data_IF_158259128479
#
_entry.id   IF_158259128479
#
_cell.length_a   1.000
_cell.length_b   1.000
_cell.length_c   1.000
_cell.angle_alpha   90.00
_cell.angle_beta   90.00
_cell.angle_gamma   90.00
#
_symmetry.space_group_name_H-M   'P 1'
#
loop_
_entity.id
_entity.type
_entity.pdbx_description
1 polymer ?
#
# COMPACT_ATOMS: atom_id res chain seq x y z
N UNK A 1 -13.88 -29.80 11.62
CA UNK A 1 -14.62 -28.60 11.67
C UNK A 1 -14.01 -28.01 12.43
N UNK A 2 -13.07 -27.01 12.45
CA UNK A 2 -12.15 -26.45 13.44
C UNK A 2 -12.77 -25.22 14.04
N UNK A 3 -13.93 -24.87 15.06
CA UNK A 3 -14.52 -24.09 15.52
C UNK A 3 -13.75 -22.71 15.48
N UNK A 4 -13.76 -21.50 15.01
CA UNK A 4 -12.94 -20.31 14.70
C UNK A 4 -13.91 -19.77 15.99
N UNK A 5 -12.49 -19.25 17.02
CA UNK A 5 -12.81 -18.75 17.94
C UNK A 5 -13.30 -17.22 17.43
N UNK A 6 -15.19 -17.51 17.58
CA UNK A 6 -15.60 -16.40 17.61
C UNK A 6 -15.65 -14.92 18.61
N UNK A 7 -14.27 -13.99 18.17
CA UNK A 7 -14.03 -12.45 18.92
C UNK A 7 -15.43 -12.31 18.97
N UNK A 8 -15.99 -11.69 20.79
CA UNK A 8 -17.34 -11.68 21.13
C UNK A 8 -17.15 -9.77 20.27
N UNK A 9 -18.25 -9.36 20.52
CA UNK A 9 -18.12 -7.59 19.56
C UNK A 9 -17.11 -6.57 20.83
N UNK A 10 -17.43 -7.32 21.94
CA UNK A 10 -17.10 -6.52 23.01
C UNK A 10 -15.45 -6.96 23.36
N UNK A 11 -15.05 -7.82 23.02
CA UNK A 11 -13.49 -8.04 23.79
C UNK A 11 -12.97 -7.67 21.77
N UNK A 12 -13.73 -7.54 20.78
CA UNK A 12 -12.77 -6.84 19.84
C UNK A 12 -12.81 -5.56 19.67
N UNK A 13 -13.89 -4.83 20.42
CA UNK A 13 -13.59 -3.37 20.68
C UNK A 13 -12.82 -3.28 21.45
N UNK A 14 -12.88 -3.89 22.49
CA UNK A 14 -11.78 -3.92 23.73
C UNK A 14 -10.42 -3.63 23.04
N UNK A 15 -9.77 -5.21 22.36
CA UNK A 15 -8.48 -5.15 22.26
C UNK A 15 -7.94 -4.12 20.95
N UNK A 16 -9.02 -3.71 20.15
CA UNK A 16 -8.87 -2.08 19.83
C UNK A 16 -8.64 -0.97 20.21
N UNK A 17 -9.54 -0.60 20.97
CA UNK A 17 -9.29 0.49 22.14
C UNK A 17 -7.84 0.08 22.76
N UNK A 18 -7.63 -0.73 23.31
CA UNK A 18 -6.56 -1.07 23.98
C UNK A 18 -4.76 -0.66 22.81
N UNK A 19 -5.25 -1.19 21.75
CA UNK A 19 -4.32 -0.86 21.18
C UNK A 19 -4.11 0.36 20.45
N UNK A 20 -5.42 1.16 20.07
CA UNK A 20 -5.14 2.57 20.50
C UNK A 20 -4.78 3.22 21.72
N UNK A 21 -4.96 2.84 22.92
CA UNK A 21 -4.63 4.06 24.13
C UNK A 21 -3.01 3.37 24.00
N UNK A 22 -2.90 2.39 24.07
CA UNK A 22 -1.47 2.07 23.90
C UNK A 22 0.02 2.73 23.08
N UNK A 23 -1.30 2.78 21.60
CA UNK A 23 -0.23 3.48 20.87
C UNK A 23 -0.35 5.36 21.04
N UNK A 24 -1.37 5.81 21.74
CA UNK A 24 -1.91 7.12 22.33
C UNK A 24 -0.72 7.15 23.09
N UNK A 25 -0.66 6.47 24.47
CA UNK A 25 0.65 6.92 25.16
C UNK A 25 1.92 6.82 24.74
N UNK A 26 1.73 5.75 23.58
CA UNK A 26 3.45 5.95 22.69
C UNK A 26 3.68 7.14 22.28
N UNK A 27 2.79 8.23 21.79
CA UNK A 27 2.61 9.24 20.92
C UNK A 27 3.30 10.45 22.17
N UNK A 28 2.59 10.46 23.41
CA UNK A 28 2.64 11.25 24.08
C UNK A 28 3.98 11.15 25.03
N UNK A 29 4.39 10.15 25.27
CA UNK A 29 5.80 9.86 25.45
C UNK A 29 7.16 9.73 24.74
N UNK A 30 6.47 9.74 23.41
CA UNK A 30 7.99 9.65 22.31
C UNK A 30 8.55 11.00 22.55
N UNK A 31 9.41 11.01 22.30
CA UNK A 31 10.42 12.25 22.30
C UNK A 31 10.92 12.39 21.20
N UNK A 32 10.81 13.20 19.85
CA UNK A 32 12.23 12.76 19.02
C UNK A 32 13.37 13.52 19.12
N UNK A 33 14.32 13.17 19.32
CA UNK A 33 15.91 13.53 19.50
C UNK A 33 16.15 14.37 18.19
N UNK A 34 16.30 15.61 18.44
CA UNK A 34 16.96 16.02 17.48
C UNK A 34 17.20 17.75 18.17
N UNK A 35 18.24 18.61 17.12
CA UNK A 35 18.96 19.55 18.01
C UNK A 35 17.74 20.52 17.51
N UNK A 36 16.82 20.65 16.54
CA UNK A 36 16.14 21.70 15.94
C UNK A 36 14.27 21.76 16.14
N UNK A 37 14.19 20.58 17.52
CA UNK A 37 12.53 20.29 17.27
C UNK A 37 11.91 21.41 18.03
N UNK A 38 10.74 22.47 17.07
CA UNK A 38 10.46 23.18 17.64
C UNK A 38 9.08 23.00 18.57
N UNK A 39 9.56 22.97 19.67
CA UNK A 39 8.41 22.17 20.84
C UNK A 39 6.99 22.83 20.90
N UNK A 40 6.46 23.63 20.35
CA UNK A 40 5.49 24.12 19.37
C UNK A 40 4.50 23.31 18.55
N UNK A 41 5.58 22.92 17.49
CA UNK A 41 5.17 21.89 16.36
C UNK A 41 5.20 20.13 16.99
N UNK A 42 5.57 19.87 17.84
CA UNK A 42 6.25 19.29 18.44
C UNK A 42 4.65 18.78 19.11
N UNK A 43 4.78 19.78 20.32
CA UNK A 43 3.29 19.66 20.79
C UNK A 43 1.56 19.15 19.95
N UNK A 44 1.81 20.42 18.99
CA UNK A 44 0.51 20.51 18.12
C UNK A 44 0.34 18.77 17.23
N UNK A 45 1.56 18.37 16.80
CA UNK A 45 1.59 17.58 16.11
C UNK A 45 1.03 15.77 16.95
N UNK A 46 1.29 15.95 18.59
CA UNK A 46 0.88 14.90 19.62
C UNK A 46 -0.47 14.97 19.75
N UNK A 47 -0.91 16.30 19.74
CA UNK A 47 -2.15 16.35 19.99
C UNK A 47 -3.25 16.42 18.84
N UNK A 48 -2.81 16.37 17.71
CA UNK A 48 -3.49 16.41 16.57
C UNK A 48 -3.65 14.58 16.55
N UNK A 49 -2.75 14.11 16.52
CA UNK A 49 -2.30 12.61 16.69
C UNK A 49 -3.57 11.81 17.43
N UNK A 50 -3.35 12.03 19.07
CA UNK A 50 -4.47 12.00 19.88
C UNK A 50 -6.00 11.73 19.79
N UNK A 51 -5.98 13.55 18.87
CA UNK A 51 -7.70 13.32 18.72
C UNK A 51 -8.16 12.61 17.35
N UNK A 52 -7.23 12.01 16.26
CA UNK A 52 -7.64 11.40 15.12
C UNK A 52 -7.53 9.80 16.15
N UNK A 53 -6.50 9.31 16.59
CA UNK A 53 -6.64 8.28 16.78
C UNK A 53 -8.02 8.12 18.03
N UNK A 54 -8.69 9.33 18.77
CA UNK A 54 -10.11 9.05 19.58
C UNK A 54 -11.04 9.28 18.60
N UNK A 55 -11.15 10.14 17.58
CA UNK A 55 -11.81 9.78 16.70
C UNK A 55 -12.11 8.47 15.94
N UNK A 56 -11.28 8.21 15.68
CA UNK A 56 -10.93 6.64 14.64
C UNK A 56 -11.75 5.45 15.86
N UNK A 57 -11.42 5.94 17.05
CA UNK A 57 -11.78 4.63 17.63
C UNK A 57 -12.91 4.54 18.19
N UNK A 58 -13.74 6.00 18.17
CA UNK A 58 -15.52 6.54 18.01
C UNK A 58 -15.98 6.23 16.82
N UNK A 59 -15.57 5.99 15.86
CA UNK A 59 -16.00 5.34 14.31
C UNK A 59 -16.41 3.67 14.49
N UNK A 60 -14.81 3.20 15.23
CA UNK A 60 -14.69 1.98 15.05
C UNK A 60 -15.55 1.21 16.00
N UNK A 61 -15.84 2.01 17.04
CA UNK A 61 -16.98 1.73 18.20
C UNK A 61 -18.74 1.44 17.74
N UNK A 62 -19.01 2.39 16.88
CA UNK A 62 -20.17 2.54 16.37
C UNK A 62 -20.65 1.74 15.07
N UNK A 63 -19.65 1.45 14.74
CA UNK A 63 -19.56 0.61 12.73
C UNK A 63 -18.99 -0.90 13.12
N UNK A 64 -18.72 -1.28 13.82
CA UNK A 64 -17.91 -2.46 14.75
C UNK A 64 -18.37 -3.35 13.33
N UNK A 65 -19.74 -3.85 13.69
CA UNK A 65 -19.96 -4.96 12.60
C UNK A 65 -20.08 -4.45 11.49
N UNK A 66 -19.50 -3.59 10.70
CA UNK A 66 -19.52 -3.41 8.92
C UNK A 66 -18.13 -3.24 8.99
N UNK A 67 -17.24 -2.96 10.12
CA UNK A 67 -15.35 -2.67 9.89
C UNK A 67 -15.35 -4.36 9.71
N UNK A 68 -15.75 -5.06 11.33
CA UNK A 68 -15.28 -6.41 10.90
C UNK A 68 -15.85 -7.70 9.94
N UNK A 69 -17.09 -7.54 9.52
CA UNK A 69 -17.57 -8.55 8.48
C UNK A 69 -16.78 -8.77 7.37
N UNK A 70 -16.44 -7.98 6.47
CA UNK A 70 -15.27 -8.36 5.53
C UNK A 70 -13.98 -8.94 5.82
N UNK A 71 -13.01 -8.47 6.84
CA UNK A 71 -11.76 -8.94 7.24
C UNK A 71 -12.46 -10.72 8.09
N UNK A 72 -13.91 -11.02 8.73
CA UNK A 72 -14.09 -12.06 8.63
C UNK A 72 -14.34 -13.26 7.84
N UNK A 73 -15.11 -12.56 6.80
CA UNK A 73 -15.59 -13.63 5.73
C UNK A 73 -14.27 -13.26 4.62
N UNK A 74 -12.79 -12.90 4.62
CA UNK A 74 -11.86 -12.84 4.19
C UNK A 74 -11.13 -14.18 4.59
N UNK A 75 -10.98 -14.24 6.12
CA UNK A 75 -10.54 -15.22 7.00
C UNK A 75 -11.13 -16.17 6.72
N UNK A 76 -12.08 -16.88 6.27
CA UNK A 76 -12.80 -17.78 6.60
C UNK A 76 -12.79 -18.48 5.13
N UNK A 77 -12.78 -18.03 3.59
CA UNK A 77 -12.65 -18.23 2.57
C UNK A 77 -10.85 -18.20 2.31
N UNK A 78 -10.00 -17.98 2.99
CA UNK A 78 -8.81 -18.11 2.56
C UNK A 78 -7.82 -19.39 1.68
N UNK A 79 -8.76 -20.43 2.02
CA UNK A 79 -8.03 -21.38 1.03
C UNK A 79 -8.53 -20.58 -0.47
N UNK A 80 -9.59 -20.49 -0.34
CA UNK A 80 -10.38 -20.63 -1.50
C UNK A 80 -9.98 -19.29 -2.51
N UNK A 81 -9.49 -18.12 -1.43
CA UNK A 81 -8.79 -16.86 -1.93
C UNK A 81 -7.46 -17.24 -2.18
N UNK A 82 -6.61 -18.28 -1.66
CA UNK A 82 -5.44 -17.98 -2.26
C UNK A 82 -5.10 -19.21 -3.59
N UNK A 83 -6.24 -20.10 -3.59
CA UNK A 83 -6.51 -21.34 -5.10
C UNK A 83 -6.83 -20.38 -6.04
N UNK A 84 -7.59 -19.23 -5.89
CA UNK A 84 -8.12 -18.46 -7.20
C UNK A 84 -7.36 -17.57 -7.49
N UNK A 85 -6.05 -16.81 -6.44
CA UNK A 85 -5.28 -16.29 -6.34
C UNK A 85 -4.15 -16.39 -7.45
N UNK A 86 -3.96 -17.89 -7.57
CA UNK A 86 -2.64 -18.99 -8.14
C UNK A 86 -3.28 -19.03 -9.27
N UNK A 87 -4.69 -19.23 -9.52
CA UNK A 87 -5.11 -19.59 -10.85
C UNK A 87 -5.15 -18.29 -11.77
N UNK A 88 -5.94 -16.75 -10.91
CA UNK A 88 -5.71 -15.97 -11.75
C UNK A 88 -4.35 -15.27 -12.29
N UNK A 89 -3.15 -15.54 -11.40
CA UNK A 89 -1.83 -15.02 -12.18
C UNK A 89 -1.61 -16.51 -13.11
N UNK A 90 -1.52 -17.55 -12.85
CA UNK A 90 -1.63 -18.66 -13.99
C UNK A 90 -2.19 -18.12 -15.28
N UNK A 91 -3.63 -18.35 -15.50
CA UNK A 91 -4.47 -17.80 -16.66
C UNK A 91 -4.04 -16.56 -17.13
N UNK A 92 -3.30 -15.43 -16.41
CA UNK A 92 -2.81 -14.14 -17.11
C UNK A 92 -1.99 -14.50 -17.80
N UNK A 93 -0.63 -15.64 -17.35
CA UNK A 93 0.34 -15.70 -18.54
C UNK A 93 0.17 -17.50 -19.30
N UNK A 94 -0.63 -17.78 -19.21
CA UNK A 94 -1.11 -18.97 -20.31
C UNK A 94 -1.52 -18.44 -21.20
N UNK A 95 -0.55 -19.75 -21.99
CA UNK A 95 -0.42 -19.55 -23.90
C UNK A 95 0.12 -18.72 -24.38
N UNK A 96 0.73 -17.67 -24.00
CA UNK A 96 2.34 -17.70 -24.35
C UNK A 96 3.51 -17.83 -24.31
N UNK A 97 4.35 -18.03 -25.13
CA UNK A 97 5.54 -18.40 -25.23
C UNK A 97 6.87 -18.23 -24.03
N UNK A 98 6.47 -16.68 -23.67
CA UNK A 98 7.34 -16.56 -22.40
C UNK A 98 6.75 -16.39 -21.50
N UNK A 99 5.45 -16.49 -21.01
CA UNK A 99 4.84 -17.17 -20.48
C UNK A 99 4.85 -15.60 -18.86
N UNK A 100 5.24 -16.14 -17.90
CA UNK A 100 5.70 -14.69 -16.69
C UNK A 100 6.97 -13.90 -16.67
N UNK A 101 7.19 -14.19 -17.99
CA UNK A 101 8.70 -13.35 -17.95
C UNK A 101 8.06 -11.85 -18.37
N UNK A 102 7.02 -12.08 -19.78
CA UNK A 102 6.43 -10.64 -19.81
C UNK A 102 5.98 -9.76 -18.64
N UNK A 103 5.50 -10.65 -17.42
CA UNK A 103 5.31 -9.28 -16.53
C UNK A 103 6.28 -8.52 -15.78
N UNK A 104 7.69 -8.89 -16.37
CA UNK A 104 9.11 -8.56 -15.82
C UNK A 104 9.71 -7.51 -17.01
N UNK A 105 9.41 -8.14 -17.99
CA UNK A 105 9.80 -7.55 -19.63
C UNK A 105 9.29 -5.82 -19.37
N UNK A 106 8.47 -5.03 -19.17
CA UNK A 106 7.87 -3.70 -19.29
C UNK A 106 8.56 -3.01 -18.20
N UNK A 107 8.54 -3.28 -16.79
CA UNK A 107 8.66 -2.82 -15.66
C UNK A 107 10.83 -2.29 -15.38
N UNK A 108 11.47 -4.03 -16.27
CA UNK A 108 12.93 -3.75 -16.27
C UNK A 108 12.85 -2.65 -17.42
N UNK A 109 11.94 -3.08 -18.78
CA UNK A 109 12.60 -1.56 -20.00
C UNK A 109 12.46 -0.19 -19.22
N UNK A 110 11.04 -0.26 -18.72
CA UNK A 110 11.05 0.99 -17.57
C UNK A 110 12.37 1.70 -16.90
N UNK A 111 12.90 0.95 -16.04
CA UNK A 111 14.04 0.77 -15.20
C UNK A 111 15.25 1.38 -16.26
N UNK A 112 15.44 0.45 -17.53
CA UNK A 112 16.87 0.71 -18.40
C UNK A 112 16.30 1.91 -18.96
N UNK A 113 15.36 2.06 -19.17
CA UNK A 113 14.99 3.56 -20.34
C UNK A 113 15.69 4.67 -19.05
N UNK A 114 14.59 4.79 -17.71
CA UNK A 114 15.17 5.79 -17.23
C UNK A 114 16.38 5.73 -16.42
N UNK A 115 17.42 5.14 -15.97
CA UNK A 115 18.67 4.88 -16.07
C UNK A 115 19.35 5.13 -17.70
N UNK A 116 19.08 5.15 -18.60
CA UNK A 116 20.26 5.50 -19.62
C UNK A 116 19.66 7.19 -19.60
N UNK A 117 18.53 7.81 -20.06
CA UNK A 117 18.67 8.73 -20.00
C UNK A 117 18.53 9.64 -18.67
N UNK A 118 18.31 9.68 -17.47
CA UNK A 118 18.58 10.44 -16.53
C UNK A 118 19.89 9.95 -16.14
N UNK A 119 20.70 9.02 -15.78
CA UNK A 119 22.08 8.75 -15.27
C UNK A 119 23.10 8.75 -16.45
N UNK A 120 22.95 8.14 -18.15
CA UNK A 120 23.66 8.45 -19.32
C UNK A 120 23.65 9.33 -20.16
N UNK A 121 22.47 9.96 -20.15
CA UNK A 121 22.32 11.12 -20.99
C UNK A 121 22.79 12.44 -20.47
N UNK A 122 21.64 12.19 -19.27
CA UNK A 122 21.41 13.33 -18.13
C UNK A 122 22.48 14.06 -17.10
N UNK A 123 23.76 12.91 -17.38
CA UNK A 123 24.97 13.12 -16.41
C UNK A 123 24.59 13.04 -15.09
N UNK A 124 23.67 12.67 -14.58
CA UNK A 124 23.04 12.97 -13.05
C UNK A 124 23.61 11.18 -12.33
N UNK A 125 24.68 11.49 -12.08
CA UNK A 125 25.79 10.00 -11.58
C UNK A 125 25.35 9.68 -10.45
N UNK A 126 24.82 10.68 -9.49
CA UNK A 126 24.23 10.50 -8.04
C UNK A 126 22.79 10.91 -7.47
N UNK A 127 22.24 11.01 -7.07
CA UNK A 127 21.20 11.83 -5.91
C UNK A 127 21.48 11.72 -4.74
N UNK A 128 22.06 13.12 -4.39
CA UNK A 128 22.54 13.39 -2.74
C UNK A 128 21.23 12.67 -2.06
N UNK A 129 21.33 12.13 -0.97
CA UNK A 129 20.98 11.70 0.37
C UNK A 129 20.36 13.10 1.26
N UNK A 130 20.30 13.64 2.37
CA UNK A 130 20.38 13.83 3.69
C UNK A 130 21.62 13.10 3.92
N UNK A 131 22.28 14.06 4.45
CA UNK A 131 24.01 13.86 5.40
C UNK A 131 24.81 13.58 4.26
N UNK A 132 24.91 13.79 2.92
CA UNK A 132 26.31 13.44 2.19
C UNK A 132 26.52 12.06 1.55
N UNK A 133 25.57 11.49 1.89
CA UNK A 133 25.69 10.06 1.29
C UNK A 133 25.10 10.02 -0.32
N UNK A 134 25.64 9.48 -1.01
CA UNK A 134 25.87 9.78 -2.30
C UNK A 134 24.76 8.13 -2.84
N UNK A 135 24.17 8.24 -3.28
CA UNK A 135 23.16 6.39 -3.50
C UNK A 135 23.14 6.75 -5.50
N UNK A 136 23.60 5.71 -5.87
CA UNK A 136 23.56 5.20 -7.21
C UNK A 136 22.42 5.61 -7.92
N UNK A 137 21.77 6.42 -8.81
CA UNK A 137 20.38 6.76 -9.14
C UNK A 137 19.76 5.56 -9.89
N UNK A 138 20.54 4.44 -10.25
CA UNK A 138 19.41 3.19 -10.11
C UNK A 138 19.06 2.68 -9.09
N UNK A 139 19.59 2.79 -8.01
CA UNK A 139 19.34 2.11 -6.85
C UNK A 139 17.92 3.07 -6.28
N UNK A 140 18.16 4.40 -6.03
CA UNK A 140 17.31 5.37 -5.70
C UNK A 140 15.97 5.28 -6.56
N UNK A 141 15.99 4.56 -7.77
CA UNK A 141 14.89 4.78 -8.55
C UNK A 141 14.31 3.65 -8.21
N UNK A 142 14.96 2.12 -8.21
CA UNK A 142 14.20 0.71 -8.04
C UNK A 142 13.87 0.55 -7.02
N UNK A 143 14.07 1.71 -5.90
CA UNK A 143 13.74 1.46 -4.28
C UNK A 143 12.30 1.69 -4.51
N UNK A 144 12.09 3.86 -5.27
CA UNK A 144 10.69 3.89 -5.39
C UNK A 144 9.53 3.43 -6.60
N UNK A 145 10.24 2.56 -7.60
CA UNK A 145 9.67 1.81 -8.86
C UNK A 145 9.10 0.79 -8.43
N UNK A 146 9.51 -0.51 -7.52
CA UNK A 146 8.91 -1.61 -7.25
C UNK A 146 7.67 -1.14 -6.12
N UNK A 147 7.17 -0.60 -4.63
CA UNK A 147 6.29 -0.57 -4.49
C UNK A 147 5.26 0.44 -5.43
N UNK A 148 5.57 1.16 -6.30
CA UNK A 148 4.92 1.95 -7.46
C UNK A 148 4.20 0.76 -8.30
N UNK A 149 4.61 0.11 -8.87
CA UNK A 149 4.40 -1.07 -9.96
C UNK A 149 3.14 -1.87 -9.43
N UNK A 150 3.47 -2.32 -8.01
CA UNK A 150 2.79 -3.17 -6.96
C UNK A 150 1.36 -2.08 -6.74
N UNK A 151 1.73 -1.20 -6.46
CA UNK A 151 0.23 -0.32 -6.14
C UNK A 151 -0.40 0.23 -7.23
N UNK A 152 0.22 0.75 -8.55
CA UNK A 152 -0.62 0.45 -9.54
C UNK A 152 -1.17 -0.40 -10.25
N UNK A 153 -0.20 -2.02 -10.53
CA UNK A 153 -1.08 -3.03 -11.11
C UNK A 153 -2.24 -3.92 -9.82
N UNK A 154 -1.85 -3.94 -8.32
CA UNK A 154 -2.59 -3.92 -7.62
C UNK A 154 -4.18 -3.29 -7.87
N UNK A 155 -4.37 -1.78 -7.79
CA UNK A 155 -5.40 -1.23 -8.06
C UNK A 155 -5.58 -1.10 -8.60
N UNK A 156 -5.67 -1.14 -10.41
CA UNK A 156 -6.47 -1.87 -11.51
C UNK A 156 -7.21 -2.56 -11.44
N UNK A 157 -6.13 -4.04 -11.26
CA UNK A 157 -6.53 -5.38 -10.99
C UNK A 157 -7.94 -5.23 -9.90
N UNK A 158 -7.73 -4.57 -9.08
CA UNK A 158 -8.75 -4.58 -7.74
C UNK A 158 -9.61 -3.83 -8.54
N UNK A 159 -10.00 -3.17 -8.72
CA UNK A 159 -10.62 -1.93 -9.73
C UNK A 159 -12.10 -2.99 -10.55
N UNK A 160 -11.15 -3.54 -11.17
CA UNK A 160 -11.58 -4.21 -12.02
C UNK A 160 -12.12 -5.76 -11.68
N UNK A 161 -11.81 -6.02 -10.96
CA UNK A 161 -11.74 -6.85 -10.26
C UNK A 161 -13.54 -7.88 -10.38
N UNK A 162 -14.97 -7.29 -10.12
CA UNK A 162 -16.00 -7.67 -10.00
C UNK A 162 -16.21 -7.54 -11.64
N UNK A 163 -15.78 -6.75 -12.58
CA UNK A 163 -16.44 -7.22 -13.80
C UNK A 163 -15.52 -8.30 -14.62
N UNK A 164 -14.30 -8.38 -14.68
CA UNK A 164 -13.28 -9.59 -14.68
C UNK A 164 -14.04 -10.87 -14.43
N UNK A 165 -14.97 -11.03 -13.16
CA UNK A 165 -14.96 -12.39 -12.09
C UNK A 165 -16.97 -11.92 -12.86
N UNK A 166 -17.28 -11.43 -13.60
CA UNK A 166 -18.93 -11.44 -13.72
C UNK A 166 -19.66 -12.79 -14.04
N UNK A 167 -18.89 -13.46 -14.66
CA UNK A 167 -19.70 -15.19 -14.56
C UNK A 167 -19.63 -15.89 -13.30
N UNK A 168 -18.84 -15.24 -12.08
CA UNK A 168 -19.20 -15.80 -10.71
C UNK A 168 -20.15 -15.02 -9.95
N UNK A 169 -20.56 -14.00 -10.57
CA UNK A 169 -20.95 -13.09 -9.73
C UNK A 169 -22.65 -13.16 -9.85
N UNK A 170 -22.87 -13.53 -11.33
CA UNK A 170 -24.31 -14.11 -11.85
C UNK A 170 -25.05 -15.69 -11.85
N UNK A 171 -23.61 -16.80 -11.77
CA UNK A 171 -24.08 -18.05 -12.09
C UNK A 171 -23.91 -19.10 -10.46
N UNK A 172 -23.08 -18.56 -9.49
CA UNK A 172 -23.04 -19.20 -7.89
C UNK A 172 -23.09 -18.50 -7.42
N UNK A 173 -23.87 -19.07 -6.04
CA UNK A 173 -23.86 -18.37 -4.47
C UNK A 173 -22.23 -18.11 -4.31
N UNK A 174 -21.55 -17.70 -5.18
CA UNK A 174 -20.17 -16.92 -4.67
C UNK A 174 -19.85 -15.75 -3.84
N UNK A 175 -19.09 -16.00 -2.82
CA UNK A 175 -18.82 -14.55 -1.99
C UNK A 175 -18.37 -13.86 -2.47
N UNK A 176 -18.72 -12.70 -3.49
CA UNK A 176 -17.82 -11.92 -4.18
C UNK A 176 -17.32 -10.83 -3.19
N UNK A 177 -17.20 -10.86 -1.96
CA UNK A 177 -16.42 -9.65 -1.17
C UNK A 177 -15.08 -10.85 -1.50
N UNK A 178 -14.70 -11.73 -1.78
CA UNK A 178 -13.60 -11.92 -1.85
C UNK A 178 -12.74 -11.73 -3.11
N UNK A 179 -13.39 -10.96 -4.42
CA UNK A 179 -12.78 -10.79 -5.48
C UNK A 179 -11.69 -9.67 -5.74
N UNK A 180 -11.49 -8.73 -4.78
CA UNK A 180 -10.83 -7.93 -5.10
C UNK A 180 -9.25 -8.57 -4.77
N UNK A 181 -9.39 -9.11 -3.00
CA UNK A 181 -8.45 -9.41 -2.46
C UNK A 181 -7.61 -10.89 -3.43
N UNK A 182 -8.72 -11.52 -4.08
CA UNK A 182 -7.66 -12.26 -5.12
C UNK A 182 -6.62 -11.50 -6.10
N UNK A 183 -7.00 -10.68 -7.27
CA UNK A 183 -6.25 -9.80 -7.60
C UNK A 183 -5.14 -9.12 -7.23
N UNK A 184 -5.20 -9.02 -5.66
CA UNK A 184 -4.31 -7.93 -5.22
C UNK A 184 -2.99 -8.94 -4.48
N UNK A 185 -3.60 -10.43 -3.62
CA UNK A 185 -2.57 -11.51 -3.99
C UNK A 185 -2.08 -12.04 -5.22
N UNK A 186 -2.59 -12.00 -6.27
CA UNK A 186 -2.04 -12.48 -7.42
C UNK A 186 -1.13 -11.04 -7.76
N UNK A 187 -0.81 -10.01 -8.00
CA UNK A 187 -0.17 -8.77 -8.23
C UNK A 187 1.21 -8.97 -6.74
N UNK A 188 1.24 -9.50 -6.23
CA UNK A 188 1.79 -9.54 -5.01
C UNK A 188 2.93 -10.38 -5.08
N UNK A 189 2.69 -11.65 -6.31
CA UNK A 189 4.29 -12.83 -6.70
C UNK A 189 4.60 -12.05 -7.52
N UNK A 190 4.74 -10.93 -8.15
CA UNK A 190 5.15 -9.92 -9.42
C UNK A 190 5.73 -8.89 -8.26
N UNK A 191 5.29 -8.28 -7.36
CA UNK A 191 6.11 -7.82 -6.29
C UNK A 191 6.87 -8.09 -5.58
N UNK A 192 6.82 -9.80 -4.97
CA UNK A 192 7.80 -10.04 -4.68
C UNK A 192 9.17 -10.70 -5.06
N UNK A 193 8.81 -10.77 -6.57
CA UNK A 193 9.87 -10.84 -7.81
C UNK A 193 10.73 -9.17 -7.68
N UNK A 194 9.80 -8.28 -7.98
CA UNK A 194 10.31 -7.32 -7.85
C UNK A 194 11.46 -6.50 -6.85
N UNK A 195 11.02 -7.07 -5.53
CA UNK A 195 11.82 -7.21 -4.13
C UNK A 195 12.70 -7.56 -4.43
N UNK A 196 13.03 -8.88 -4.76
CA UNK A 196 14.75 -10.12 -5.19
C UNK A 196 15.20 -8.85 -6.24
N UNK A 197 14.32 -8.23 -7.21
CA UNK A 197 15.33 -7.87 -8.07
C UNK A 197 16.21 -6.53 -7.59
N UNK A 198 15.31 -5.43 -6.67
CA UNK A 198 16.05 -4.83 -5.68
C UNK A 198 17.31 -4.93 -5.21
N UNK A 199 16.72 -6.34 -4.32
CA UNK A 199 17.59 -6.71 -3.15
C UNK A 199 18.92 -6.71 -4.17
N UNK A 200 18.93 -7.26 -5.52
CA UNK A 200 20.28 -8.09 -6.54
C UNK A 200 20.70 -6.69 -6.59
N UNK A 201 20.22 -5.60 -7.12
CA UNK A 201 20.12 -4.18 -7.57
C UNK A 201 21.11 -3.48 -6.25
N UNK A 202 20.77 -3.57 -5.48
CA UNK A 202 21.35 -3.44 -3.83
C UNK A 202 22.47 -3.78 -3.80
N UNK A 203 22.85 -5.19 -4.00
CA UNK A 203 24.16 -5.63 -3.35
C UNK A 203 25.09 -5.57 -4.66
N UNK A 204 24.64 -5.36 -5.70
CA UNK A 204 25.56 -5.03 -7.09
C UNK A 204 26.08 -3.94 -6.99
N UNK A 205 25.26 -2.90 -5.82
CA UNK A 205 25.95 -1.43 -5.68
C UNK A 205 26.62 -1.63 -4.15
N UNK A 206 26.86 -3.12 -3.76
CA UNK A 206 27.10 -2.68 -2.18
C UNK A 206 26.55 -2.63 -1.06
N UNK A 207 25.59 -2.23 -1.25
CA UNK A 207 24.38 -1.79 -0.43
C UNK A 207 23.61 -4.02 -0.29
N UNK A 208 23.93 -4.37 1.07
CA UNK A 208 23.59 -6.15 1.68
C UNK A 208 22.78 -5.96 2.60
N UNK A 209 22.19 -7.10 2.52
CA UNK A 209 20.55 -6.96 3.38
C UNK A 209 21.37 -6.55 4.56
N UNK A 210 20.62 -5.65 5.57
CA UNK A 210 20.87 -5.37 6.67
C UNK A 210 19.65 -5.84 7.84
N UNK A 211 19.43 -5.35 9.09
CA UNK A 211 18.72 -5.91 10.23
C UNK A 211 17.17 -4.61 9.38
N UNK A 212 17.26 -3.53 8.87
CA UNK A 212 16.29 -2.84 8.57
C UNK A 212 15.52 -3.44 7.15
N UNK A 213 16.48 -4.10 6.43
CA UNK A 213 15.75 -4.80 5.14
C UNK A 213 14.31 -5.47 5.47
N UNK A 214 14.36 -5.97 6.77
CA UNK A 214 13.13 -6.57 7.52
C UNK A 214 12.11 -6.19 7.21
N UNK A 215 12.00 -4.43 7.10
CA UNK A 215 10.85 -3.56 7.41
C UNK A 215 10.44 -3.60 5.77
N UNK A 216 10.83 -3.81 4.64
CA UNK A 216 10.39 -4.23 3.16
C UNK A 216 9.17 -5.03 3.64
N UNK A 217 9.16 -6.24 4.38
CA UNK A 217 8.04 -6.70 4.66
C UNK A 217 6.86 -5.93 5.17
N UNK A 218 7.30 -5.29 6.24
CA UNK A 218 6.44 -4.60 7.18
C UNK A 218 5.78 -3.10 6.12
N UNK A 219 6.44 -2.53 5.21
CA UNK A 219 5.95 -1.79 4.36
C UNK A 219 5.40 -2.15 2.69
N UNK A 220 5.85 -3.74 2.74
CA UNK A 220 5.08 -3.99 1.78
C UNK A 220 3.45 -4.39 2.16
N UNK A 221 3.16 -4.88 3.67
CA UNK A 221 1.94 -5.38 4.04
C UNK A 221 1.67 -4.29 4.20
N UNK A 222 2.02 -2.64 4.87
CA UNK A 222 1.41 -1.67 5.03
C UNK A 222 0.73 -1.68 3.18
N UNK A 223 1.23 -1.48 2.02
CA UNK A 223 1.10 -1.01 0.81
C UNK A 223 -0.42 -2.39 0.66
N UNK A 224 -0.07 -3.48 0.66
CA UNK A 224 -0.94 -4.69 0.44
C UNK A 224 -2.70 -3.71 1.07
N UNK A 225 -2.65 -3.71 2.17
CA UNK A 225 -3.79 -3.24 2.89
C UNK A 225 -4.36 -2.08 2.74
N UNK A 226 -3.34 -0.71 1.89
CA UNK A 226 -3.66 0.22 1.36
C UNK A 226 -4.14 0.24 0.22
N UNK A 227 -3.98 -0.38 -0.68
CA UNK A 227 -4.72 -0.93 -1.86
C UNK A 227 -5.67 -1.78 -1.80
N UNK A 228 -5.78 -3.13 -1.04
CA UNK A 228 -7.09 -3.43 -0.56
C UNK A 228 -7.85 -2.85 -0.06
N UNK A 229 -7.84 -1.33 0.60
CA UNK A 229 -9.09 -0.26 1.36
C UNK A 229 -9.38 0.16 0.12
N UNK A 230 -8.85 0.99 -0.91
CA UNK A 230 -8.44 1.67 -1.88
C UNK A 230 -9.68 0.78 -2.86
N UNK A 231 -9.45 -0.32 -3.55
CA UNK A 231 -9.87 -1.60 -4.21
C UNK A 231 -11.46 -2.08 -3.95
N UNK A 232 -11.77 -1.99 -2.59
CA UNK A 232 -13.55 -2.02 -1.83
C UNK A 232 -13.97 -1.22 -2.49
N UNK A 233 -13.55 0.19 -2.28
CA UNK A 233 -14.46 1.32 -2.88
C UNK A 233 -14.38 1.59 -4.13
N UNK A 234 -13.04 1.32 -5.30
CA UNK A 234 -13.03 1.56 -6.17
C UNK A 234 -14.00 0.36 -7.33
N UNK A 235 -13.98 -0.79 -6.94
CA UNK A 235 -14.43 -1.95 -7.35
C UNK A 235 -16.02 -2.01 -7.25
N UNK A 236 -16.71 -1.49 -6.28
CA UNK A 236 -17.94 -1.52 -5.87
C UNK A 236 -18.42 -0.17 -6.91
N UNK A 237 -17.90 0.43 -7.09
CA UNK A 237 -18.38 2.31 -7.92
C UNK A 237 -17.80 1.31 -9.64
N UNK A 238 -17.01 1.21 -9.83
CA UNK A 238 -16.78 0.98 -10.87
C UNK A 238 -18.22 -0.31 -11.83
N UNK A 239 -18.89 -0.23 -11.40
CA UNK A 239 -19.88 -1.17 -11.66
C UNK A 239 -20.57 -0.79 -12.10
N UNK A 240 -20.88 0.54 -11.53
CA UNK A 240 -22.12 1.27 -11.77
C UNK A 240 -21.68 2.46 -12.87
N UNK A 241 -20.40 2.99 -12.41
CA UNK A 241 -19.92 3.66 -13.43
C UNK A 241 -18.55 3.54 -13.92
N UNK A 242 -18.59 3.27 -15.42
CA UNK A 242 -17.58 2.06 -15.84
C UNK A 242 -16.24 3.38 -16.16
N UNK A 243 -15.77 4.64 -16.36
CA UNK A 243 -15.30 5.26 -16.75
C UNK A 243 -14.70 5.16 -15.56
N UNK A 244 -14.66 5.19 -14.75
CA UNK A 244 -13.52 4.92 -13.35
C UNK A 244 -12.58 4.09 -13.84
N UNK A 245 -12.23 3.08 -14.54
CA UNK A 245 -11.22 2.50 -14.65
C UNK A 245 -10.47 3.28 -15.52
N UNK A 246 -10.44 4.41 -16.32
CA UNK A 246 -9.91 4.86 -17.48
C UNK A 246 -9.47 6.68 -15.89
N UNK A 247 -10.10 6.92 -15.33
CA UNK A 247 -9.94 8.00 -14.11
C UNK A 247 -8.83 7.39 -13.23
N UNK A 248 -8.97 6.24 -12.84
CA UNK A 248 -7.88 5.41 -12.04
C UNK A 248 -6.90 5.33 -12.96
N UNK A 249 -6.53 4.99 -14.32
CA UNK A 249 -5.70 4.91 -15.03
C UNK A 249 -4.86 6.40 -15.20
N UNK A 250 -5.52 7.40 -15.84
CA UNK A 250 -4.96 8.65 -15.73
C UNK A 250 -4.66 9.30 -14.17
N UNK A 251 -4.95 8.79 -13.11
CA UNK A 251 -4.95 9.19 -11.40
C UNK A 251 -3.11 8.46 -10.79
N UNK A 252 -3.12 7.33 -11.55
CA UNK A 252 -2.01 6.56 -11.50
C UNK A 252 -0.88 7.35 -12.39
N UNK A 253 -1.08 7.54 -13.58
CA UNK A 253 0.01 7.95 -14.44
C UNK A 253 0.77 9.40 -13.65
N UNK A 254 -0.56 10.47 -13.34
CA UNK A 254 0.00 11.65 -12.20
C UNK A 254 0.12 10.92 -11.09
N UNK A 255 -0.05 10.54 -10.20
CA UNK A 255 0.93 10.21 -8.71
C UNK A 255 1.73 9.24 -9.00
N UNK A 256 2.50 8.58 -10.54
CA UNK A 256 4.11 8.55 -10.37
C UNK A 256 4.93 9.58 -9.94
N UNK A 257 4.65 11.07 -10.60
CA UNK A 257 5.07 12.43 -10.89
C UNK A 257 5.27 12.77 -9.44
N UNK A 258 4.03 12.79 -9.02
CA UNK A 258 3.72 12.92 -7.04
C UNK A 258 4.00 12.32 -6.06
N UNK A 259 4.58 11.04 -6.31
CA UNK A 259 5.29 10.55 -5.61
C UNK A 259 6.74 10.89 -5.89
N UNK A 260 7.39 11.10 -4.78
CA UNK A 260 9.26 10.92 -4.79
C UNK A 260 10.04 9.96 -5.90
N UNK A 261 9.51 8.94 -6.44
CA UNK A 261 10.26 7.99 -6.90
C UNK A 261 11.23 8.74 -8.05
N UNK A 262 11.01 9.28 -9.00
CA UNK A 262 12.36 10.32 -10.06
C UNK A 262 13.25 11.23 -9.16
N UNK A 263 12.84 11.43 -8.25
CA UNK A 263 13.23 12.81 -7.74
C UNK A 263 13.20 12.45 -6.35
N UNK A 264 14.02 13.84 -5.09
CA UNK A 264 14.19 13.65 -3.97
C UNK A 264 12.93 14.52 -3.42
N UNK A 265 12.59 14.09 -2.21
CA UNK A 265 11.68 15.08 -1.56
C UNK A 265 12.67 16.51 -0.84
N UNK A 266 14.12 16.16 -0.65
CA UNK A 266 14.14 17.51 0.44
C UNK A 266 15.27 18.32 -0.74
N UNK A 267 14.78 18.15 -1.78
CA UNK A 267 14.89 19.17 -2.70
C UNK A 267 13.59 20.29 -2.89
N UNK A 268 12.63 20.13 -2.55
CA UNK A 268 11.60 21.04 -1.88
C UNK A 268 11.78 22.12 -0.90
N UNK A 269 11.06 23.61 -0.91
CA UNK A 269 10.61 24.48 0.02
C UNK A 269 9.89 23.13 1.10
N UNK A 270 10.16 23.48 2.56
CA UNK A 270 9.24 23.12 3.59
C UNK A 270 7.78 22.75 3.33
N UNK A 271 7.39 23.92 2.82
CA UNK A 271 5.49 23.81 2.30
C UNK A 271 4.87 22.59 1.13
N UNK A 272 6.01 22.82 -0.02
CA UNK A 272 5.58 21.52 -0.50
C UNK A 272 5.87 20.11 0.07
N UNK A 273 6.72 19.97 0.97
CA UNK A 273 7.27 18.84 1.52
C UNK A 273 6.43 18.40 2.35
N UNK A 274 5.94 19.23 3.30
CA UNK A 274 4.09 18.80 4.01
C UNK A 274 3.13 18.39 3.41
N UNK A 275 3.06 19.33 2.41
CA UNK A 275 1.63 18.85 1.23
C UNK A 275 1.84 17.26 0.72
N UNK A 276 3.19 17.30 0.02
CA UNK A 276 3.13 15.81 -0.31
C UNK A 276 3.37 14.41 0.76
N UNK A 277 4.00 15.03 1.99
CA UNK A 277 3.81 14.04 3.06
C UNK A 277 2.41 13.68 3.52
N UNK A 278 1.21 14.53 2.59
CA UNK A 278 -0.35 13.76 2.91
C UNK A 278 -0.53 12.83 1.78
N UNK A 279 0.41 12.39 0.89
CA UNK A 279 0.44 11.31 -0.17
C UNK A 279 0.43 9.95 1.13
N UNK A 280 -0.30 8.99 1.45
CA UNK A 280 0.47 7.67 2.05
C UNK A 280 1.21 7.02 0.88
N UNK A 281 1.18 7.28 -0.05
CA UNK A 281 2.54 6.32 -1.02
C UNK A 281 3.90 6.81 -0.77
N UNK A 282 4.37 8.33 -0.53
CA UNK A 282 5.17 9.03 0.07
C UNK A 282 6.22 8.21 1.40
N UNK A 283 5.38 7.75 1.99
CA UNK A 283 5.78 7.06 3.73
C UNK A 283 6.31 5.85 3.06
N UNK A 284 5.52 5.13 1.64
CA UNK A 284 5.77 3.31 1.55
C UNK A 284 7.33 3.77 0.76
N UNK A 285 7.23 4.58 -0.38
CA UNK A 285 8.40 5.24 -1.20
C UNK A 285 9.67 4.90 -0.16
N UNK A 286 9.66 5.95 0.41
CA UNK A 286 10.59 6.46 1.12
C UNK A 286 11.18 5.37 2.25
N UNK A 287 9.83 4.42 3.18
CA UNK A 287 10.35 3.76 3.85
C UNK A 287 11.05 2.01 3.14
N UNK A 288 11.01 2.22 1.96
CA UNK A 288 12.06 0.74 1.39
C UNK A 288 12.79 1.50 0.79
N UNK A 289 13.66 2.95 0.46
CA UNK A 289 14.60 3.63 0.92
C UNK A 289 15.44 3.00 2.12
N UNK A 290 14.63 3.68 3.08
CA UNK A 290 15.32 3.35 4.79
C UNK A 290 15.35 2.17 4.76
N UNK A 291 14.66 0.95 4.47
CA UNK A 291 15.06 -0.23 4.67
C UNK A 291 16.18 -0.99 3.58
N UNK A 292 16.51 -0.26 2.91
CA UNK A 292 17.56 -0.43 2.05
C UNK A 292 19.03 0.14 2.30
N UNK A 293 19.21 1.30 2.36
CA UNK A 293 20.39 2.03 2.31
C UNK A 293 20.27 3.30 3.38
N UNK A 294 19.32 3.95 3.72
CA UNK A 294 18.85 5.00 4.99
C UNK A 294 19.24 4.40 6.49
N UNK A 295 18.35 3.39 6.64
CA UNK A 295 18.81 2.39 7.97
C UNK A 295 18.29 2.86 9.05
N UNK A 296 16.96 3.58 8.73
CA UNK A 296 15.99 4.40 9.51
C UNK A 296 14.92 3.19 9.56
N UNK A 297 14.87 3.05 11.37
CA UNK A 297 13.32 2.30 11.48
C UNK A 297 12.19 3.26 11.06
N UNK A 298 10.76 2.12 10.92
CA UNK A 298 9.64 2.73 10.61
C UNK A 298 9.03 3.81 11.57
N UNK A 299 9.52 3.43 13.19
CA UNK A 299 8.70 3.96 13.95
C UNK A 299 9.82 5.71 14.39
N UNK A 300 10.89 5.25 13.78
CA UNK A 300 11.52 6.67 13.92
C UNK A 300 10.93 8.34 13.40
N UNK A 301 10.36 8.19 11.96
CA UNK A 301 8.91 8.98 11.83
C UNK A 301 7.70 8.49 12.38
N UNK A 302 7.32 8.41 13.68
CA UNK A 302 6.07 8.27 14.12
C UNK A 302 4.94 8.79 13.86
N UNK A 303 4.68 10.15 13.25
CA UNK A 303 4.03 10.65 12.71
C UNK A 303 3.38 10.40 11.13
N UNK A 304 4.39 10.13 10.72
CA UNK A 304 3.79 9.15 9.19
C UNK A 304 3.96 8.07 9.20
N UNK A 305 3.84 6.75 10.29
CA UNK A 305 3.87 5.94 10.08
C UNK A 305 1.90 5.69 10.85
N UNK A 306 1.90 6.68 11.70
CA UNK A 306 0.37 7.10 12.33
C UNK A 306 -0.81 7.49 11.34
N UNK A 307 -0.27 8.57 10.26
CA UNK A 307 -0.89 8.75 9.33
C UNK A 307 -1.48 8.18 8.40
N UNK A 308 -0.73 7.29 7.71
CA UNK A 308 -0.53 6.41 7.08
C UNK A 308 -1.22 5.35 7.55
N UNK A 309 -1.47 4.68 8.93
CA UNK A 309 -2.54 3.72 9.37
C UNK A 309 -3.89 3.64 9.34
N UNK A 310 -3.86 5.37 9.98
CA UNK A 310 -4.99 6.17 9.81
C UNK A 310 -5.89 5.98 8.73
N UNK A 311 -4.70 6.40 7.88
CA UNK A 311 -5.72 6.99 6.60
C UNK A 311 -5.86 5.91 5.93
N UNK A 312 -5.29 4.41 6.05
CA UNK A 312 -5.48 3.34 5.56
C UNK A 312 -6.74 2.67 6.30
N UNK A 313 -6.94 2.83 7.40
CA UNK A 313 -8.08 2.05 8.53
C UNK A 313 -9.34 2.88 8.20
N UNK A 314 -9.27 4.17 7.71
CA UNK A 314 -10.51 4.97 7.35
C UNK A 314 -10.93 4.32 5.89
N UNK A 315 -9.93 4.64 5.16
CA UNK A 315 -10.21 4.18 3.87
C UNK A 315 -10.84 2.86 3.48
N UNK A 316 -10.21 1.59 4.20
CA UNK A 316 -11.13 0.45 4.19
C UNK A 316 -12.36 0.51 5.39
N UNK A 317 -12.52 1.18 5.78
CA UNK A 317 -13.64 1.52 6.42
C UNK A 317 -14.88 1.69 5.91
N UNK A 318 -14.73 3.01 4.87
CA UNK A 318 -15.20 3.96 3.78
C UNK A 318 -15.74 2.55 3.13
N UNK A 319 -14.86 1.77 2.00
CA UNK A 319 -14.51 0.57 1.38
C UNK A 319 -15.91 -0.35 1.49
N UNK A 320 -15.24 -0.82 2.77
CA UNK A 320 -16.18 -1.74 3.25
C UNK A 320 -17.83 -1.48 3.15
N UNK A 321 -17.74 -0.17 3.86
CA UNK A 321 -19.71 0.49 4.11
C UNK A 321 -19.70 0.80 2.67
N UNK A 322 -18.96 1.61 1.80
CA UNK A 322 -19.72 1.15 0.60
C UNK A 322 -20.00 0.38 -0.41
N UNK A 323 -18.95 -0.76 -0.20
CA UNK A 323 -19.10 -2.34 -0.66
C UNK A 323 -20.54 -3.18 -0.31
N UNK A 324 -20.40 -2.63 0.89
CA UNK A 324 -21.63 -3.81 1.49
C UNK A 324 -22.93 -3.08 0.98
N UNK A 325 -23.16 -1.67 0.75
CA UNK A 325 -24.40 -1.40 0.51
C UNK A 325 -24.37 -0.99 -1.39
N UNK A 326 -23.62 -1.05 -1.61
CA UNK A 326 -23.70 -1.27 -3.40
C UNK A 326 -23.66 -3.02 -3.38
N UNK A 327 -23.00 -3.59 -3.08
CA UNK A 327 -23.62 -5.25 -3.07
C UNK A 327 -24.34 -5.98 -3.40
N UNK A 328 -25.65 -5.32 -2.92
CA UNK A 328 -27.02 -5.87 -2.96
C UNK A 328 -27.48 -5.73 -4.48
N UNK A 329 -26.81 -4.35 -5.12
CA UNK A 329 -27.20 -4.10 -6.28
C UNK A 329 -26.69 -4.74 -7.35
N UNK A 330 -25.31 -4.94 -7.47
CA UNK A 330 -24.10 -5.71 -8.30
C UNK A 330 -25.07 -7.31 -9.15
N UNK A 331 -26.14 -8.01 -9.08
CA UNK A 331 -26.40 -8.59 -9.58
C UNK A 331 -27.31 -8.21 -11.25
N UNK A 332 -28.10 -6.91 -10.56
CA UNK A 332 -29.15 -6.73 -11.80
C UNK A 332 -28.26 -5.70 -12.56
N UNK A 333 -27.06 -5.47 -12.36
CA UNK A 333 -26.09 -4.40 -13.21
C UNK A 333 -25.19 -4.85 -13.80
N UNK A 334 -24.58 -5.77 -13.38
CA UNK A 334 -23.51 -6.68 -13.85
C UNK A 334 -23.92 -7.58 -15.08
#
# INVERSE_FOLDING_TARGET
>A
MKKSVKISKKTGIALFVTAAVIMALLIVFHKNPGPAVDQSQELAKKIISCVVIAAACFAFIHWYDKFTGLPVELFQNRHLIWKLAKNDFKKRYAGSYLGAVWAMAQPVVTVAMYYIVFDKIMGNTSTPLREGVEVPFVLFLTAGLVPWFYFSEALNNGTNALLEYNYLVKKVVFKISILPIIKIIAATFIHVFFVCLLLIVAAIYGYYPTIYTIQIIYYSFCLFIFVLALSYTTCAVVVFFRDLSQIISIGLQIGMWATPILWNLDALSPEWIMILKLNPLVYIVNGYRSAIYEKEWFFRDFFSTMYFWIVTVVLFGLGAVIFKRLKVHFADVL
#
